data_IF_180601390581
#
_entry.id   IF_180601390581
#
_cell.length_a   1.000
_cell.length_b   1.000
_cell.length_c   1.000
_cell.angle_alpha   90.00
_cell.angle_beta   90.00
_cell.angle_gamma   90.00
#
_symmetry.space_group_name_H-M   'P 1'
#
loop_
_entity.id
_entity.type
_entity.pdbx_description
1 polymer ?
#
# COMPACT_ATOMS: atom_id res chain seq x y z
N UNK A 1 -15.40 14.49 7.62
CA UNK A 1 -14.65 13.65 6.63
C UNK A 1 -14.78 12.36 6.25
N UNK A 2 -14.96 11.82 5.66
CA UNK A 2 -15.14 10.05 5.43
C UNK A 2 -13.47 10.16 5.66
N UNK A 3 -12.92 9.38 6.13
CA UNK A 3 -11.36 8.91 6.51
C UNK A 3 -11.89 7.48 4.89
N UNK A 4 -10.70 7.50 4.10
CA UNK A 4 -10.42 6.33 3.21
C UNK A 4 -10.55 4.83 3.73
N UNK A 5 -9.35 5.02 5.05
CA UNK A 5 -9.13 4.38 6.33
C UNK A 5 -9.95 4.66 7.59
N UNK A 6 -11.09 4.02 8.19
CA UNK A 6 -11.54 4.96 9.09
C UNK A 6 -10.73 4.08 10.37
N UNK A 7 -9.86 2.76 10.13
CA UNK A 7 -9.58 1.79 11.31
C UNK A 7 -8.28 2.36 11.52
N UNK A 8 -7.77 2.75 10.54
CA UNK A 8 -5.95 3.32 10.57
C UNK A 8 -6.09 4.15 11.63
N UNK A 9 -6.41 5.41 11.90
CA UNK A 9 -5.89 5.47 13.26
C UNK A 9 -6.25 5.08 14.27
N UNK A 10 -7.00 4.19 14.82
CA UNK A 10 -7.57 3.49 15.77
C UNK A 10 -6.10 1.98 15.79
N UNK A 11 -6.36 1.44 14.74
CA UNK A 11 -5.08 0.12 14.73
C UNK A 11 -3.58 0.88 15.00
N UNK A 12 -3.60 2.01 14.30
CA UNK A 12 -1.90 2.72 14.98
C UNK A 12 -2.05 3.16 16.75
N UNK A 13 -3.08 3.74 17.21
CA UNK A 13 -3.41 4.06 18.40
C UNK A 13 -3.40 2.83 19.29
N UNK A 14 -3.54 1.45 18.81
CA UNK A 14 -4.00 0.25 19.93
C UNK A 14 -2.40 -0.19 19.53
N UNK A 15 -1.46 -0.25 18.50
CA UNK A 15 0.06 -0.95 18.40
C UNK A 15 0.81 -0.22 19.17
N UNK A 16 0.63 1.44 19.11
CA UNK A 16 1.33 1.93 20.37
C UNK A 16 1.27 2.17 21.40
N UNK A 17 0.12 1.66 22.14
CA UNK A 17 -0.22 1.37 23.77
C UNK A 17 0.14 3.02 24.25
N UNK A 18 -0.28 3.87 23.79
CA UNK A 18 0.50 5.04 24.62
C UNK A 18 1.27 5.90 24.06
N UNK A 19 2.60 4.86 23.79
CA UNK A 19 3.85 5.86 23.06
C UNK A 19 3.37 6.65 22.07
N UNK A 20 4.04 8.14 22.27
CA UNK A 20 3.89 8.84 20.78
C UNK A 20 4.93 8.83 20.27
N UNK A 21 5.96 8.39 21.10
CA UNK A 21 7.10 8.49 19.76
C UNK A 21 7.18 7.62 18.86
N UNK A 22 6.94 6.22 19.67
CA UNK A 22 6.94 4.95 18.84
C UNK A 22 5.42 5.35 17.50
N UNK A 23 4.39 5.84 18.08
CA UNK A 23 3.22 6.47 17.23
C UNK A 23 3.26 6.57 15.69
N UNK A 24 4.63 7.93 16.13
CA UNK A 24 4.97 8.85 15.15
C UNK A 24 6.10 8.10 14.42
N UNK A 25 7.26 6.96 14.53
CA UNK A 25 7.96 6.45 13.91
C UNK A 25 7.18 5.06 13.18
N UNK A 26 5.42 4.13 13.99
CA UNK A 26 5.05 3.55 13.54
C UNK A 26 4.16 4.29 12.10
N UNK A 27 3.44 5.72 12.08
CA UNK A 27 2.82 6.25 11.35
C UNK A 27 3.81 6.61 9.71
N UNK A 28 4.88 7.07 10.36
CA UNK A 28 5.88 7.24 9.02
C UNK A 28 6.35 5.74 8.26
N UNK A 29 6.46 4.76 9.28
CA UNK A 29 6.67 3.74 8.32
C UNK A 29 5.79 3.08 7.64
N UNK A 30 4.72 3.46 8.00
CA UNK A 30 3.54 3.17 7.34
C UNK A 30 3.57 3.99 5.74
N UNK A 31 3.80 5.22 6.14
CA UNK A 31 4.05 6.09 4.97
C UNK A 31 5.43 5.84 4.23
N UNK A 32 6.46 5.63 4.56
CA UNK A 32 7.48 4.97 3.67
C UNK A 32 7.27 3.52 2.59
N UNK A 33 6.73 2.63 3.85
CA UNK A 33 6.38 1.42 3.07
C UNK A 33 5.03 1.77 1.62
N UNK A 34 4.29 2.60 1.98
CA UNK A 34 3.57 2.83 0.68
C UNK A 34 4.04 3.33 -0.55
N UNK A 35 5.10 4.36 -0.08
CA UNK A 35 5.86 5.05 -0.73
C UNK A 35 6.85 4.27 -1.78
N UNK A 36 7.53 3.10 -0.85
CA UNK A 36 8.05 2.27 -1.77
C UNK A 36 7.35 1.17 -2.01
N UNK A 37 5.88 1.04 -1.78
CA UNK A 37 5.07 0.20 -2.62
C UNK A 37 4.38 0.74 -4.18
N UNK A 38 4.66 1.95 -4.15
CA UNK A 38 4.50 2.69 -5.11
C UNK A 38 5.69 2.72 -6.21
N UNK A 39 6.55 3.09 -6.02
CA UNK A 39 7.72 3.22 -6.56
C UNK A 39 8.24 1.73 -7.18
N UNK A 40 8.51 0.73 -6.51
CA UNK A 40 9.14 -0.58 -7.06
C UNK A 40 8.00 -1.48 -7.70
N UNK A 41 6.45 -1.41 -7.67
CA UNK A 41 5.36 -1.84 -8.88
C UNK A 41 5.84 -0.94 -9.69
N UNK A 42 5.74 0.37 -9.56
CA UNK A 42 6.27 0.85 -11.22
C UNK A 42 7.01 0.77 -11.87
N UNK A 43 8.15 0.75 -11.08
CA UNK A 43 9.86 -0.22 -11.59
C UNK A 43 9.58 -1.28 -12.26
N UNK A 44 8.56 -2.29 -11.61
CA UNK A 44 8.43 -3.91 -12.12
C UNK A 44 7.67 -3.75 -13.29
N UNK A 45 7.00 -2.70 -12.91
CA UNK A 45 5.76 -2.82 -14.29
C UNK A 45 6.41 -2.15 -15.63
N UNK A 46 7.11 -0.98 -15.55
CA UNK A 46 8.42 -0.51 -16.77
C UNK A 46 9.11 -1.22 -17.07
N UNK A 47 9.89 -2.01 -16.13
CA UNK A 47 10.87 -2.78 -17.15
C UNK A 47 10.10 -4.39 -17.27
N UNK A 48 8.58 -4.73 -17.10
CA UNK A 48 8.36 -5.70 -16.80
C UNK A 48 8.79 -7.02 -16.21
N UNK A 49 9.20 -6.60 -15.19
CA UNK A 49 10.17 -7.47 -14.06
C UNK A 49 9.34 -7.93 -13.16
N UNK A 50 8.84 -9.23 -12.97
CA UNK A 50 7.85 -10.13 -12.08
C UNK A 50 8.39 -10.18 -10.54
N UNK A 51 9.84 -10.28 -10.65
CA UNK A 51 10.42 -10.27 -9.62
C UNK A 51 10.25 -9.13 -8.41
N UNK A 52 10.41 -7.84 -9.33
CA UNK A 52 10.25 -7.37 -8.12
C UNK A 52 8.65 -6.64 -7.80
N UNK A 53 7.83 -7.12 -8.67
CA UNK A 53 6.58 -6.91 -8.29
C UNK A 53 6.20 -7.84 -7.27
N UNK A 54 6.55 -9.24 -6.99
CA UNK A 54 6.81 -10.32 -6.67
C UNK A 54 7.18 -10.02 -5.14
N UNK A 55 8.37 -9.72 -5.09
CA UNK A 55 8.80 -8.83 -3.76
C UNK A 55 8.35 -8.06 -3.06
N UNK A 56 8.26 -6.87 -3.59
CA UNK A 56 7.36 -5.89 -3.06
C UNK A 56 6.01 -5.76 -2.70
N UNK A 57 5.48 -7.08 -3.36
CA UNK A 57 3.70 -7.63 -2.83
C UNK A 57 4.13 -8.39 -1.52
N UNK A 58 5.02 -9.27 -1.66
CA UNK A 58 5.40 -10.25 -0.37
C UNK A 58 5.47 -8.80 0.77
N UNK A 59 6.27 -8.32 0.55
CA UNK A 59 6.70 -7.38 1.71
C UNK A 59 5.55 -6.44 2.31
N UNK A 60 4.83 -5.99 1.47
CA UNK A 60 3.84 -5.11 1.98
C UNK A 60 2.27 -5.75 2.55
N UNK A 61 2.61 -6.98 1.95
CA UNK A 61 0.89 -7.57 2.20
C UNK A 61 0.59 -8.24 3.82
N UNK A 62 2.00 -7.96 4.81
CA UNK A 62 1.10 -8.19 5.84
C UNK A 62 1.10 -7.10 6.90
N UNK A 63 1.68 -5.55 6.32
CA UNK A 63 1.24 -4.51 6.46
C UNK A 63 0.20 -4.31 6.34
N UNK A 64 -0.21 -4.09 4.79
CA UNK A 64 -1.50 -4.03 4.67
C UNK A 64 -3.26 -4.46 5.19
N UNK A 65 -2.51 -5.73 5.68
CA UNK A 65 -3.65 -6.42 6.48
C UNK A 65 -3.58 -5.99 7.92
N UNK A 66 -2.42 -5.91 8.26
CA UNK A 66 -2.69 -5.13 9.63
C UNK A 66 -2.97 -4.26 9.95
N UNK A 67 -2.97 -3.40 9.64
CA UNK A 67 -3.62 -1.42 9.12
C UNK A 67 -4.78 -1.74 8.39
N UNK A 68 -5.57 -2.63 7.90
CA UNK A 68 -6.83 -2.98 7.33
C UNK A 68 -6.90 -1.64 5.44
N UNK A 69 -5.79 -1.60 4.83
CA UNK A 69 -5.69 -1.40 3.68
C UNK A 69 -6.54 -2.55 2.85
N UNK A 70 -7.43 -2.79 2.94
CA UNK A 70 -8.28 -4.14 2.19
C UNK A 70 -8.48 -3.95 1.07
N UNK A 71 -8.74 -2.79 0.30
CA UNK A 71 -8.88 -2.13 -1.20
C UNK A 71 -7.53 -2.65 -1.64
N UNK A 72 -6.56 -2.07 -1.30
CA UNK A 72 -5.01 -2.40 -1.38
C UNK A 72 -4.45 -4.02 -1.83
N UNK A 73 -5.05 -4.35 -0.43
CA UNK A 73 -4.63 -6.27 -0.50
C UNK A 73 -5.11 -6.50 -1.43
N UNK A 74 -6.81 -6.73 -1.37
CA UNK A 74 -7.18 -7.30 -2.45
C UNK A 74 -6.61 -6.67 -3.89
N UNK A 75 -6.36 -5.67 -4.24
CA UNK A 75 -5.70 -4.93 -5.66
C UNK A 75 -4.50 -5.74 -5.75
N UNK A 76 -3.94 -5.99 -5.01
CA UNK A 76 -2.59 -6.50 -5.02
C UNK A 76 -2.41 -7.97 -5.28
N UNK A 77 -3.95 -8.55 -4.63
CA UNK A 77 -4.12 -10.17 -4.95
C UNK A 77 -4.61 -10.14 -6.53
N UNK A 78 -5.91 -9.09 -7.70
CA UNK A 78 -6.04 -9.19 -8.66
C UNK A 78 -4.86 -8.93 -8.98
N UNK A 79 -3.89 -7.99 -9.14
CA UNK A 79 -2.69 -7.54 -10.07
C UNK A 79 -1.99 -9.15 -9.98
N UNK A 80 -1.84 -10.16 -9.27
CA UNK A 80 -0.80 -11.12 -9.27
C UNK A 80 -1.82 -12.02 -10.01
N UNK A 81 -3.02 -12.25 -10.45
CA UNK A 81 -4.02 -13.20 -10.47
C UNK A 81 -3.64 -12.93 -11.99
N UNK A 82 -3.85 -11.66 -12.57
CA UNK A 82 -3.42 -10.93 -14.13
C UNK A 82 -2.47 -11.08 -14.67
N UNK A 83 -1.40 -11.21 -13.74
CA UNK A 83 0.25 -11.55 -14.43
C UNK A 83 -0.13 -13.25 -14.59
N UNK A 84 0.01 -13.77 -13.30
CA UNK A 84 -0.51 -15.04 -13.72
C UNK A 84 -1.22 -15.51 -14.90
N UNK A 85 -2.18 -15.11 -15.26
CA UNK A 85 -2.97 -15.46 -16.48
C UNK A 85 -2.65 -14.76 -17.96
N UNK A 86 -2.38 -13.67 -17.84
CA UNK A 86 -1.84 -12.58 -19.15
C UNK A 86 -0.53 -11.87 -18.86
N UNK A 87 0.15 -11.60 -17.92
CA UNK A 87 1.48 -11.13 -18.16
C UNK A 87 1.26 -9.99 -17.92
N UNK A 88 2.20 -8.97 -18.75
CA UNK A 88 2.68 -7.99 -18.73
C UNK A 88 1.63 -7.09 -20.25
N UNK A 89 0.22 -7.57 -20.18
CA UNK A 89 -0.33 -7.01 -20.98
C UNK A 89 -1.20 -5.65 -20.79
N UNK A 90 -2.35 -5.75 -22.26
CA UNK A 90 -3.59 -4.57 -21.67
C UNK A 90 -4.29 -4.39 -20.11
N UNK A 91 -4.23 -5.79 -19.49
CA UNK A 91 -4.87 -5.89 -18.80
C UNK A 91 -4.22 -5.67 -17.38
N UNK A 92 -2.76 -5.91 -17.45
CA UNK A 92 -1.97 -5.74 -15.99
C UNK A 92 -2.20 -3.65 -15.84
N UNK A 93 -1.64 -3.51 -16.99
CA UNK A 93 -1.49 -2.07 -17.46
C UNK A 93 -2.56 -1.16 -16.98
N UNK A 94 -4.08 -1.70 -17.39
CA UNK A 94 -5.26 -1.39 -16.93
C UNK A 94 -5.32 -1.26 -15.06
N UNK A 95 -5.17 -2.64 -14.68
CA UNK A 95 -4.78 -3.01 -13.55
C UNK A 95 -4.08 -1.82 -12.71
N UNK A 96 -2.77 -1.58 -13.08
CA UNK A 96 -1.52 -0.21 -13.01
C UNK A 96 -1.95 0.59 -12.04
N UNK A 97 -2.85 1.19 -13.73
CA UNK A 97 -3.00 2.74 -13.56
C UNK A 97 -4.00 2.66 -12.30
N UNK A 98 -5.31 1.62 -12.04
CA UNK A 98 -6.12 2.01 -11.17
C UNK A 98 -5.42 1.76 -9.92
N UNK A 99 -4.33 0.68 -9.53
CA UNK A 99 -3.43 0.40 -8.08
C UNK A 99 -3.30 1.47 -7.77
N UNK A 100 -2.13 1.90 -8.40
CA UNK A 100 -1.24 3.46 -8.25
C UNK A 100 -2.41 4.59 -7.75
N UNK A 101 -3.22 4.75 -8.60
CA UNK A 101 -4.59 5.62 -7.63
C UNK A 101 -4.85 5.25 -6.66
N UNK A 102 -5.11 4.11 -6.18
CA UNK A 102 -5.63 3.70 -5.04
C UNK A 102 -4.54 3.69 -3.80
N UNK A 103 -2.97 3.96 -4.33
CA UNK A 103 -1.93 3.74 -3.59
C UNK A 103 -1.92 4.94 -3.07
N UNK A 104 -1.59 6.01 -4.14
CA UNK A 104 -1.78 7.89 -4.07
C UNK A 104 -2.97 7.92 -2.96
N UNK A 105 -3.54 7.62 -3.29
CA UNK A 105 -4.85 7.92 -1.91
C UNK A 105 -4.48 7.46 -0.48
N UNK A 106 -4.04 5.99 -0.24
CA UNK A 106 -3.73 5.80 0.96
C UNK A 106 -2.35 6.99 1.31
N UNK A 107 -1.37 7.02 0.54
CA UNK A 107 -0.23 7.54 1.16
C UNK A 107 -1.03 9.22 1.30
N UNK A 108 -2.09 9.59 0.81
CA UNK A 108 -2.41 11.03 1.08
C UNK A 108 -2.96 11.13 2.52
N UNK A 109 -3.97 9.80 2.87
CA UNK A 109 -4.43 9.75 4.30
C UNK A 109 -3.65 9.47 5.43
N UNK A 110 -2.56 8.23 4.74
CA UNK A 110 -1.54 8.35 6.29
C UNK A 110 -0.69 9.92 6.24
N UNK A 111 -0.07 10.61 4.92
CA UNK A 111 0.03 11.95 5.05
C UNK A 111 -0.46 12.64 6.05
N UNK A 112 -2.09 12.74 6.10
CA UNK A 112 -2.33 13.51 6.88
C UNK A 112 -2.30 13.60 8.44
N UNK A 113 -2.57 11.74 8.63
CA UNK A 113 -1.98 11.37 10.25
C UNK A 113 -0.33 11.90 10.45
N UNK A 114 0.52 11.66 9.48
CA UNK A 114 1.69 12.18 9.99
C UNK A 114 2.28 14.11 10.19
N UNK A 115 1.25 14.21 9.25
CA UNK A 115 0.92 16.59 10.05
C UNK A 115 0.16 16.41 10.88
N UNK A 116 -0.83 15.57 11.40
CA UNK A 116 -1.33 16.17 12.49
C UNK A 116 -0.95 14.94 13.77
N UNK A 117 -0.02 14.02 14.04
CA UNK A 117 0.82 14.05 14.91
C UNK A 117 1.92 14.95 15.47
#
# INVERSE_FOLDING_TARGET
>A
MSLIYPELSQRIDEMSDGDEEFKKELTQAIFVGLKELKQFYSDGMVQRDLEIIQQIRHKVKPTLGMFEFDDLANSLQNGKEILESAGFGTEFQTHFDDFIRQVDRAIEEVKKLVDHI
#
